data_IF_171326257378
#
_entry.id   IF_171326257378
#
_cell.length_a   1.000
_cell.length_b   1.000
_cell.length_c   1.000
_cell.angle_alpha   90.00
_cell.angle_beta   90.00
_cell.angle_gamma   90.00
#
_symmetry.space_group_name_H-M   'P 1'
#
loop_
_entity.id
_entity.type
_entity.pdbx_description
1 polymer ?
#
# COMPACT_ATOMS: atom_id res chain seq x y z
N UNK A 1 10.02 14.30 59.71
CA UNK A 1 9.29 14.72 58.68
C UNK A 1 9.86 16.83 59.50
N UNK A 2 10.21 16.47 59.95
CA UNK A 2 10.90 18.06 60.83
C UNK A 2 12.12 18.34 59.41
N UNK A 3 13.07 17.69 59.33
CA UNK A 3 13.76 17.72 58.53
C UNK A 3 14.01 18.62 57.14
N UNK A 4 12.67 17.84 56.84
CA UNK A 4 12.26 18.60 55.43
C UNK A 4 11.33 20.16 55.43
N UNK A 5 11.02 19.89 56.69
CA UNK A 5 10.30 21.31 56.98
C UNK A 5 11.07 22.19 56.99
N UNK A 6 12.09 22.22 57.37
CA UNK A 6 12.86 23.30 57.96
C UNK A 6 13.56 23.46 56.66
N UNK A 7 13.85 22.60 55.55
CA UNK A 7 14.91 22.71 54.57
C UNK A 7 13.63 23.18 54.00
N UNK A 8 12.32 22.83 53.48
CA UNK A 8 11.81 24.48 53.18
C UNK A 8 11.53 25.69 53.86
N UNK A 9 11.73 25.80 54.66
CA UNK A 9 11.34 27.20 55.86
C UNK A 9 12.32 28.24 55.38
N UNK A 10 13.83 27.22 55.43
CA UNK A 10 15.37 27.86 55.48
C UNK A 10 15.42 28.59 53.65
N UNK A 11 14.62 28.11 53.16
CA UNK A 11 14.47 28.27 51.37
C UNK A 11 15.96 28.49 50.94
N UNK A 12 17.34 27.98 51.17
CA UNK A 12 18.33 28.02 50.98
C UNK A 12 18.26 26.37 50.03
N UNK A 13 17.61 25.79 49.49
CA UNK A 13 17.24 24.41 48.57
C UNK A 13 16.97 24.91 47.41
N UNK A 14 16.27 25.99 47.62
CA UNK A 14 15.57 26.78 46.14
C UNK A 14 16.81 27.25 45.13
N UNK A 15 17.87 27.64 45.54
CA UNK A 15 18.48 28.04 44.36
C UNK A 15 19.44 26.67 43.91
N UNK A 16 20.11 25.51 44.55
CA UNK A 16 20.61 24.56 44.27
C UNK A 16 19.59 23.95 43.01
N UNK A 17 17.71 23.73 43.41
CA UNK A 17 17.43 23.29 42.89
C UNK A 17 16.88 23.69 41.48
N UNK A 18 17.25 25.01 41.23
CA UNK A 18 17.04 26.06 39.79
C UNK A 18 18.08 25.85 39.17
N UNK A 19 19.05 25.80 39.77
CA UNK A 19 20.35 25.47 39.26
C UNK A 19 20.60 24.07 38.60
N UNK A 20 20.02 22.92 39.11
CA UNK A 20 19.51 21.57 38.43
C UNK A 20 18.81 21.74 37.62
N UNK A 21 17.69 22.42 37.73
CA UNK A 21 16.32 22.21 36.78
C UNK A 21 16.83 23.25 35.51
N UNK A 22 17.62 24.58 35.23
CA UNK A 22 18.47 24.66 34.21
C UNK A 22 18.98 23.88 33.65
N UNK A 23 19.86 23.28 34.48
CA UNK A 23 21.05 22.34 33.72
C UNK A 23 20.44 21.30 33.43
N UNK A 24 18.79 20.37 33.63
CA UNK A 24 18.60 19.68 33.01
C UNK A 24 17.62 20.14 31.69
N UNK A 25 17.00 21.39 31.94
CA UNK A 25 16.34 22.01 30.40
C UNK A 25 17.58 22.12 29.64
N UNK A 26 18.84 22.69 29.87
CA UNK A 26 19.49 22.71 28.65
C UNK A 26 19.78 21.65 27.95
N UNK A 27 19.79 20.64 28.65
CA UNK A 27 20.38 19.44 28.29
C UNK A 27 19.27 18.49 27.07
N UNK A 28 18.50 18.85 28.27
CA UNK A 28 17.02 18.78 27.30
C UNK A 28 17.24 19.35 25.82
N UNK A 29 17.33 20.38 25.85
CA UNK A 29 17.25 21.41 24.55
C UNK A 29 18.76 20.89 23.56
N UNK A 30 19.48 20.59 24.06
CA UNK A 30 20.63 19.85 23.29
C UNK A 30 20.79 18.66 23.28
N UNK A 31 20.00 17.63 23.33
CA UNK A 31 19.98 16.48 23.05
C UNK A 31 18.49 16.45 21.73
N UNK A 32 17.49 17.51 22.11
CA UNK A 32 16.57 17.43 21.07
C UNK A 32 17.19 17.79 20.08
N UNK A 33 18.14 19.44 19.86
CA UNK A 33 18.93 19.35 18.68
C UNK A 33 19.57 18.78 18.01
N UNK A 34 20.45 17.62 18.70
CA UNK A 34 21.26 17.00 18.13
C UNK A 34 20.44 15.56 17.37
N UNK A 35 19.26 15.49 18.05
CA UNK A 35 18.26 13.97 17.60
C UNK A 35 17.93 14.88 16.12
N UNK A 36 17.79 16.19 16.18
CA UNK A 36 17.18 16.68 14.61
C UNK A 36 17.77 17.03 14.14
N UNK A 37 19.28 17.19 14.26
CA UNK A 37 20.40 17.58 13.31
C UNK A 37 20.97 15.75 13.06
N UNK A 38 20.90 15.00 13.52
CA UNK A 38 21.16 13.69 13.14
C UNK A 38 20.13 13.28 12.08
N UNK A 39 18.91 13.56 12.32
CA UNK A 39 17.65 12.78 11.74
C UNK A 39 17.90 13.26 10.53
N UNK A 40 18.09 14.71 10.51
CA UNK A 40 18.16 15.18 9.32
C UNK A 40 19.57 14.75 8.53
N UNK A 41 20.55 15.28 8.96
CA UNK A 41 21.70 14.76 7.93
C UNK A 41 21.81 13.09 7.48
N UNK A 42 20.88 12.50 8.04
CA UNK A 42 20.68 11.08 7.31
C UNK A 42 19.87 10.94 6.43
N UNK A 43 18.48 11.89 6.13
CA UNK A 43 18.22 11.93 5.25
C UNK A 43 18.20 12.88 3.81
N UNK A 44 19.07 13.93 4.45
CA UNK A 44 19.83 14.82 3.33
C UNK A 44 20.53 13.83 2.44
N UNK A 45 21.75 12.95 3.28
CA UNK A 45 22.73 11.72 2.67
C UNK A 45 21.94 10.76 1.65
N UNK A 46 20.81 10.47 2.18
CA UNK A 46 19.93 9.42 1.19
C UNK A 46 19.50 10.36 -0.04
N UNK A 47 18.67 11.57 0.08
CA UNK A 47 18.45 12.47 -0.84
C UNK A 47 19.24 12.67 -1.92
N UNK A 48 20.64 12.69 -1.70
CA UNK A 48 21.75 12.98 -2.55
C UNK A 48 22.25 11.62 -2.77
N UNK A 49 21.98 10.42 -2.50
CA UNK A 49 22.30 9.00 -2.94
C UNK A 49 21.11 9.11 -4.03
N UNK A 50 20.01 9.21 -3.77
CA UNK A 50 18.73 9.33 -4.16
C UNK A 50 18.46 9.64 -5.95
N UNK A 51 19.38 11.16 -5.90
CA UNK A 51 19.23 11.49 -7.05
C UNK A 51 20.30 10.78 -7.64
N UNK A 52 21.55 10.58 -6.90
CA UNK A 52 22.60 9.84 -8.14
C UNK A 52 21.86 8.71 -8.89
N UNK A 53 21.28 7.54 -7.72
CA UNK A 53 21.10 7.00 -8.65
C UNK A 53 19.97 6.76 -9.51
N UNK A 54 19.47 7.98 -9.65
CA UNK A 54 18.07 8.20 -10.43
C UNK A 54 18.86 7.87 -11.76
N UNK A 55 19.97 8.98 -11.75
CA UNK A 55 20.81 8.92 -13.08
C UNK A 55 21.31 7.48 -13.71
N UNK A 56 21.47 6.99 -12.83
CA UNK A 56 22.19 5.59 -13.77
C UNK A 56 20.93 4.52 -13.47
N UNK A 57 19.51 5.08 -12.67
CA UNK A 57 18.89 3.71 -12.87
C UNK A 57 18.07 4.03 -14.36
N UNK A 58 17.37 5.17 -14.58
CA UNK A 58 16.62 5.60 -15.68
C UNK A 58 17.28 4.85 -17.26
N UNK A 59 18.46 5.01 -17.41
CA UNK A 59 19.46 4.62 -18.60
C UNK A 59 18.90 3.00 -18.30
N UNK A 60 19.35 1.98 -17.44
CA UNK A 60 18.74 1.18 -17.52
C UNK A 60 17.52 0.50 -17.81
N UNK A 61 16.29 1.10 -16.95
CA UNK A 61 15.18 0.79 -16.97
C UNK A 61 14.33 1.50 -18.82
N UNK A 62 15.48 2.10 -19.30
CA UNK A 62 15.05 2.51 -20.71
C UNK A 62 15.62 1.77 -21.44
N UNK A 63 16.51 0.92 -21.27
CA UNK A 63 17.33 -0.13 -22.30
C UNK A 63 16.26 -1.48 -21.82
N UNK A 64 16.13 -1.21 -20.89
CA UNK A 64 15.45 -2.78 -20.18
C UNK A 64 14.14 -2.43 -21.12
N UNK A 65 13.67 -1.45 -21.67
CA UNK A 65 11.59 -1.19 -21.58
C UNK A 65 11.83 -1.31 -23.65
N UNK A 66 13.03 -0.52 -23.79
CA UNK A 66 13.36 -0.23 -24.92
C UNK A 66 14.02 -0.82 -25.89
N UNK A 67 14.99 -1.44 -25.21
CA UNK A 67 16.13 -2.08 -26.06
C UNK A 67 15.86 -3.58 -26.32
N UNK A 68 16.96 -4.53 -26.88
CA UNK A 68 16.94 -5.57 -26.52
C UNK A 68 17.79 -6.10 -25.30
N UNK A 69 18.08 -5.13 -24.14
CA UNK A 69 18.21 -4.87 -22.40
C UNK A 69 17.53 -6.11 -22.21
N UNK A 70 18.57 -6.92 -20.82
CA UNK A 70 18.05 -7.91 -19.86
C UNK A 70 18.87 -7.62 -18.63
N UNK A 71 18.08 -7.96 -17.38
CA UNK A 71 19.52 -7.91 -16.53
C UNK A 71 20.94 -8.37 -16.91
N UNK A 72 21.25 -9.96 -17.17
CA UNK A 72 22.07 -10.18 -17.65
C UNK A 72 22.95 -9.58 -18.62
N UNK A 73 22.20 -8.52 -19.29
CA UNK A 73 23.51 -7.52 -19.72
C UNK A 73 24.10 -6.53 -18.88
N UNK A 74 23.58 -6.49 -17.60
CA UNK A 74 24.03 -5.43 -16.69
C UNK A 74 24.52 -6.17 -15.72
N UNK A 75 24.62 -7.49 -15.45
CA UNK A 75 25.36 -8.36 -14.59
C UNK A 75 26.15 -8.70 -14.94
N UNK A 76 26.65 -9.06 -16.49
CA UNK A 76 27.98 -8.99 -16.74
C UNK A 76 28.89 -7.99 -16.28
N UNK A 77 28.45 -6.58 -15.80
CA UNK A 77 29.50 -5.70 -15.74
C UNK A 77 30.40 -5.95 -14.27
N UNK A 78 31.18 -6.02 -13.51
CA UNK A 78 31.23 -5.70 -12.36
C UNK A 78 30.92 -4.32 -11.66
N UNK A 79 31.02 -3.14 -12.48
CA UNK A 79 30.58 -1.90 -11.92
C UNK A 79 29.10 -1.97 -11.56
N UNK A 80 28.27 -2.74 -12.62
CA UNK A 80 26.38 -2.87 -11.82
C UNK A 80 26.57 -3.97 -10.93
N UNK A 81 27.05 -4.97 -11.13
CA UNK A 81 26.69 -5.56 -9.82
C UNK A 81 27.15 -5.43 -8.55
N UNK A 82 27.99 -4.30 -8.33
CA UNK A 82 28.46 -3.82 -7.04
C UNK A 82 27.11 -3.18 -6.64
N UNK A 83 26.32 -2.14 -7.80
CA UNK A 83 25.05 -1.27 -7.48
C UNK A 83 24.07 -1.99 -7.15
N UNK A 84 24.01 -3.14 -7.78
CA UNK A 84 22.72 -4.49 -6.84
C UNK A 84 22.96 -4.88 -5.53
N UNK A 85 23.97 -4.78 -4.88
CA UNK A 85 24.69 -5.22 -3.69
C UNK A 85 24.31 -4.19 -2.87
N UNK A 86 23.66 -2.81 -3.04
CA UNK A 86 23.65 -1.33 -2.23
C UNK A 86 22.17 -1.52 -1.96
N UNK A 87 21.74 -1.62 -0.54
CA UNK A 87 20.63 -1.81 -0.33
C UNK A 87 19.69 -0.29 -0.67
N UNK A 88 20.10 0.72 -0.51
CA UNK A 88 20.34 1.90 -0.95
C UNK A 88 19.41 2.11 -2.65
N UNK A 89 20.19 1.60 -3.45
CA UNK A 89 19.99 1.42 -5.18
C UNK A 89 19.14 0.35 -5.26
N UNK A 90 19.27 -0.72 -4.69
CA UNK A 90 17.86 -1.54 -4.54
C UNK A 90 16.58 -0.99 -4.26
N UNK A 91 16.43 -0.19 -3.10
CA UNK A 91 15.43 0.61 -2.73
C UNK A 91 14.78 1.61 -3.94
N UNK A 92 15.43 2.67 -4.16
CA UNK A 92 15.84 3.42 -5.52
C UNK A 92 15.22 2.38 -7.01
N UNK A 93 15.28 1.46 -7.17
CA UNK A 93 15.58 0.72 -8.33
C UNK A 93 13.86 0.01 -7.94
N UNK A 94 13.44 -0.05 -6.92
CA UNK A 94 12.21 -0.79 -7.12
C UNK A 94 11.33 0.01 -6.80
N UNK A 95 11.30 1.18 -6.29
CA UNK A 95 10.56 2.30 -6.40
C UNK A 95 10.53 3.02 -7.92
N UNK A 96 11.05 3.12 -8.65
CA UNK A 96 11.09 3.37 -10.01
C UNK A 96 10.33 2.05 -11.16
N UNK A 97 10.59 1.24 -10.89
CA UNK A 97 10.01 -0.14 -11.10
C UNK A 97 8.56 -0.09 -11.09
N UNK A 98 7.98 0.20 -9.80
CA UNK A 98 6.76 0.12 -9.49
C UNK A 98 6.43 1.06 -9.96
N UNK A 99 6.94 2.25 -9.88
CA UNK A 99 6.43 3.40 -10.72
C UNK A 99 5.96 3.29 -12.29
N UNK A 100 7.18 2.77 -12.99
CA UNK A 100 7.05 2.59 -14.44
C UNK A 100 5.86 1.50 -14.53
N UNK A 101 5.95 0.19 -14.07
CA UNK A 101 4.89 -0.14 -13.80
C UNK A 101 3.38 -0.78 -13.65
N UNK A 102 3.11 0.88 -12.77
CA UNK A 102 1.88 1.77 -12.86
C UNK A 102 1.16 2.00 -14.28
N UNK A 103 2.32 2.68 -14.84
CA UNK A 103 2.22 3.44 -15.71
C UNK A 103 2.28 3.04 -17.32
N UNK A 104 2.75 1.38 -17.70
CA UNK A 104 2.89 1.17 -18.46
C UNK A 104 2.21 0.11 -18.64
N UNK A 105 1.94 -0.78 -19.87
CA UNK A 105 0.92 -1.98 -19.82
C UNK A 105 1.52 -2.62 -21.14
N UNK A 106 1.12 -4.45 -21.56
CA UNK A 106 1.30 -5.35 -22.05
C UNK A 106 3.39 -5.81 -22.13
N UNK A 107 3.12 -5.37 -23.06
CA UNK A 107 4.71 -5.70 -23.52
C UNK A 107 5.81 -5.59 -22.37
N UNK A 108 5.73 -3.77 -22.12
CA UNK A 108 7.00 -3.29 -21.45
C UNK A 108 6.40 -3.68 -19.54
N UNK A 109 5.24 -3.63 -19.81
CA UNK A 109 5.15 -4.28 -18.00
C UNK A 109 5.83 -5.45 -17.73
N UNK A 110 5.60 -6.67 -18.63
CA UNK A 110 6.21 -8.11 -18.81
C UNK A 110 7.55 -8.04 -18.40
N UNK A 111 8.29 -6.82 -19.72
CA UNK A 111 10.16 -6.47 -19.41
C UNK A 111 10.58 -5.94 -18.49
N UNK A 112 9.34 -5.23 -17.10
CA UNK A 112 9.58 -4.99 -15.64
C UNK A 112 9.72 -5.68 -14.54
N UNK A 113 8.68 -7.04 -15.02
CA UNK A 113 8.15 -7.96 -14.54
C UNK A 113 9.59 -8.90 -14.31
N UNK A 114 10.18 -9.34 -15.81
CA UNK A 114 11.12 -10.20 -15.74
C UNK A 114 12.35 -9.27 -15.45
N UNK A 115 12.71 -8.24 -15.49
CA UNK A 115 13.77 -7.39 -14.88
C UNK A 115 13.59 -7.87 -13.63
N UNK A 116 12.64 -7.58 -12.32
CA UNK A 116 12.31 -7.59 -11.21
C UNK A 116 12.67 -9.56 -10.60
N UNK A 117 12.29 -10.40 -11.31
CA UNK A 117 12.39 -11.37 -10.93
C UNK A 117 14.40 -11.55 -11.13
N UNK A 118 14.78 -11.63 -12.17
CA UNK A 118 16.31 -11.83 -12.75
C UNK A 118 17.06 -10.91 -11.58
N UNK A 119 16.84 -9.43 -11.42
CA UNK A 119 17.74 -8.50 -10.62
C UNK A 119 17.63 -9.46 -9.12
N UNK A 120 16.43 -10.31 -8.51
CA UNK A 120 16.46 -10.71 -7.16
C UNK A 120 15.44 -9.54 -6.42
N UNK A 121 15.23 -8.89 -7.28
CA UNK A 121 14.39 -7.62 -6.33
C UNK A 121 13.18 -8.55 -5.54
N UNK A 122 12.35 -9.28 -5.96
CA UNK A 122 11.83 -10.44 -5.69
C UNK A 122 12.15 -10.63 -4.75
N UNK A 123 13.40 -11.12 -3.95
CA UNK A 123 13.55 -11.60 -2.65
C UNK A 123 13.75 -10.36 -1.72
N UNK A 124 13.80 -9.15 -1.60
CA UNK A 124 13.98 -8.12 -0.75
C UNK A 124 12.08 -7.56 -0.53
N UNK A 125 11.21 -7.93 -1.55
CA UNK A 125 9.90 -7.80 -1.31
C UNK A 125 9.13 -9.12 -0.23
N UNK A 126 9.54 -10.13 -0.18
CA UNK A 126 9.67 -11.29 0.44
C UNK A 126 9.81 -11.01 1.41
N UNK A 127 10.94 -10.32 1.73
CA UNK A 127 11.61 -10.15 3.36
C UNK A 127 11.07 -9.13 3.89
N UNK A 128 10.82 -8.08 2.96
CA UNK A 128 9.68 -6.83 3.67
C UNK A 128 8.26 -7.58 4.58
N UNK A 129 7.72 -8.83 3.26
CA UNK A 129 6.92 -8.96 3.41
C UNK A 129 6.23 -10.01 5.03
N UNK A 130 7.81 -10.91 5.32
CA UNK A 130 7.65 -11.59 6.78
C UNK A 130 8.25 -10.38 8.07
N UNK A 131 8.29 -9.09 8.07
CA UNK A 131 8.59 -8.09 9.02
C UNK A 131 7.30 -8.19 9.85
N UNK A 132 7.49 -7.88 10.89
CA UNK A 132 6.95 -7.41 11.94
C UNK A 132 6.04 -6.11 12.30
N UNK A 133 6.32 -4.77 11.51
CA UNK A 133 5.90 -3.72 10.83
C UNK A 133 4.91 -3.99 10.34
N UNK A 134 3.39 -3.84 10.28
CA UNK A 134 2.47 -3.76 9.64
C UNK A 134 2.77 -2.91 8.19
N UNK A 135 3.89 -1.78 8.60
CA UNK A 135 3.79 -0.59 7.08
C UNK A 135 4.68 -1.40 6.15
N UNK A 136 5.93 -2.39 6.89
CA UNK A 136 6.84 -2.69 6.02
C UNK A 136 5.61 -3.78 5.25
N UNK A 137 5.18 -4.63 5.48
CA UNK A 137 4.09 -5.49 4.82
C UNK A 137 3.35 -4.91 3.73
N UNK A 138 2.58 -3.91 4.26
CA UNK A 138 1.81 -3.27 3.56
C UNK A 138 2.80 -3.00 1.89
N UNK A 139 3.58 -2.47 2.58
CA UNK A 139 4.83 -2.19 1.24
C UNK A 139 4.97 -3.64 0.04
N UNK A 140 5.81 -4.38 0.95
CA UNK A 140 5.51 -5.66 0.66
C UNK A 140 4.14 -6.14 -0.74
N UNK A 141 3.21 -6.05 -0.02
CA UNK A 141 2.06 -6.24 -0.41
C UNK A 141 2.21 -5.48 -1.93
N UNK A 142 2.38 -4.20 -2.04
CA UNK A 142 2.07 -3.56 -3.19
C UNK A 142 2.93 -4.00 -3.90
N UNK A 143 4.52 -3.76 -3.64
CA UNK A 143 5.48 -4.24 -4.71
C UNK A 143 5.41 -5.90 -5.29
N UNK A 144 4.48 -6.48 -4.65
CA UNK A 144 4.46 -7.97 -4.97
C UNK A 144 3.19 -8.28 -5.67
N UNK A 145 2.40 -7.54 -5.32
CA UNK A 145 1.33 -7.52 -6.17
C UNK A 145 1.12 -6.58 -7.26
N UNK A 146 2.32 -5.36 -7.74
CA UNK A 146 2.17 -4.72 -8.85
C UNK A 146 3.44 -5.37 -9.88
N UNK A 147 3.75 -6.14 -9.27
CA UNK A 147 4.79 -7.04 -10.15
C UNK A 147 4.59 -8.65 -10.60
N UNK A 148 3.15 -8.73 -10.41
CA UNK A 148 1.91 -9.89 -10.82
C UNK A 148 2.73 -11.30 -10.46
N UNK A 149 3.16 -11.38 -8.94
CA UNK A 149 3.55 -12.33 -8.38
C UNK A 149 2.57 -13.03 -7.87
N UNK A 150 1.84 -13.93 -8.27
CA UNK A 150 0.38 -14.71 -7.77
C UNK A 150 0.95 -15.97 -6.52
N UNK A 151 2.47 -15.98 -6.68
CA UNK A 151 2.33 -16.75 -5.35
C UNK A 151 2.43 -16.30 -3.97
N UNK A 152 2.19 -15.20 -3.85
CA UNK A 152 1.89 -14.77 -2.89
C UNK A 152 0.19 -14.63 -2.36
N UNK A 153 -0.63 -14.77 -3.54
CA UNK A 153 -1.99 -15.19 -3.03
C UNK A 153 -2.41 -15.29 -2.18
N UNK A 154 -2.10 -17.42 -1.47
CA UNK A 154 -2.69 -17.81 -0.66
C UNK A 154 -2.16 -16.63 1.01
N UNK A 155 -1.08 -16.40 0.54
CA UNK A 155 -0.36 -15.44 2.02
C UNK A 155 -1.40 -14.14 2.40
N UNK A 156 -1.79 -13.38 0.95
CA UNK A 156 -2.64 -12.30 1.13
C UNK A 156 -3.90 -12.47 1.68
N UNK A 157 -4.46 -13.54 1.11
CA UNK A 157 -5.42 -13.97 1.86
C UNK A 157 -5.88 -14.37 3.14
N UNK A 158 -4.65 -14.58 3.84
CA UNK A 158 -4.39 -14.87 4.72
C UNK A 158 -4.34 -13.74 5.75
N UNK A 159 -3.62 -12.87 5.32
CA UNK A 159 -3.34 -11.50 5.37
C UNK A 159 -4.67 -10.05 5.55
N UNK A 160 -5.84 -10.66 4.78
CA UNK A 160 -6.69 -9.91 4.58
C UNK A 160 -8.00 -10.48 6.02
N UNK A 161 -6.97 -11.24 6.66
CA UNK A 161 -8.27 -11.01 7.85
C UNK A 161 -7.48 -10.27 9.29
N UNK A 162 -6.48 -10.43 9.26
CA UNK A 162 -5.87 -9.65 10.09
C UNK A 162 -6.87 -8.43 10.58
N UNK A 163 -6.32 -8.04 11.97
CA UNK A 163 -7.02 -7.26 12.75
C UNK A 163 -6.65 -5.40 12.24
N UNK A 164 -5.54 -5.43 11.45
CA UNK A 164 -4.93 -4.11 11.38
C UNK A 164 -5.55 -3.65 10.28
N UNK A 165 -6.52 -2.87 10.25
CA UNK A 165 -7.33 -2.55 9.15
C UNK A 165 -6.64 -2.06 7.92
N UNK A 166 -5.30 -1.27 7.83
CA UNK A 166 -4.72 -0.68 6.95
C UNK A 166 -3.78 -2.31 6.10
N UNK A 167 -3.64 -3.06 6.91
CA UNK A 167 -2.77 -4.16 6.60
C UNK A 167 -3.54 -5.20 5.53
N UNK A 168 -5.11 -5.27 5.81
CA UNK A 168 -6.25 -6.14 6.04
C UNK A 168 -6.58 -5.18 4.28
N UNK A 169 -6.64 -3.89 4.25
CA UNK A 169 -7.02 -3.38 2.91
C UNK A 169 -5.76 -3.53 2.08
N UNK A 170 -4.62 -3.62 2.34
CA UNK A 170 -3.35 -3.92 1.28
C UNK A 170 -3.89 -5.29 0.92
N UNK A 171 -4.35 -6.37 1.68
CA UNK A 171 -4.26 -7.37 0.97
C UNK A 171 -5.29 -7.39 0.25
N UNK A 172 -6.78 -6.97 0.68
CA UNK A 172 -7.24 -7.63 -0.42
C UNK A 172 -7.63 -6.89 -1.70
N UNK A 173 -6.93 -5.62 -1.10
CA UNK A 173 -6.39 -4.76 -2.75
C UNK A 173 -5.32 -5.70 -3.76
N UNK A 174 -4.31 -6.09 -3.01
CA UNK A 174 -3.38 -7.13 -3.48
C UNK A 174 -4.32 -8.28 -4.23
N UNK A 175 -5.17 -8.97 -3.22
CA UNK A 175 -5.97 -10.13 -3.76
C UNK A 175 -6.46 -9.64 -5.19
N UNK A 176 -7.21 -9.09 -5.12
CA UNK A 176 -8.23 -8.36 -5.81
C UNK A 176 -7.32 -8.21 -7.50
N UNK A 177 -6.20 -7.43 -7.12
CA UNK A 177 -5.02 -6.86 -8.28
C UNK A 177 -4.55 -8.41 -9.27
N UNK A 178 -3.77 -9.07 -8.06
CA UNK A 178 -3.31 -10.82 -8.74
C UNK A 178 -4.60 -11.71 -9.26
N UNK A 179 -5.89 -11.96 -8.75
CA UNK A 179 -6.53 -13.03 -9.28
C UNK A 179 -8.30 -12.36 -9.32
N UNK A 180 -8.45 -10.81 -9.54
CA UNK A 180 -9.65 -10.37 -10.05
C UNK A 180 -10.54 -10.97 -9.05
N UNK A 181 -11.40 -12.05 -10.03
CA UNK A 181 -12.59 -13.07 -9.50
C UNK A 181 -12.24 -13.82 -7.93
N UNK A 182 -11.12 -14.21 -7.99
CA UNK A 182 -10.93 -14.98 -6.50
C UNK A 182 -10.62 -14.27 -5.43
N UNK A 183 -10.20 -13.17 -5.71
CA UNK A 183 -10.10 -12.00 -5.03
C UNK A 183 -11.08 -11.24 -4.67
N UNK A 184 -12.33 -11.01 -5.78
CA UNK A 184 -13.28 -10.58 -5.13
C UNK A 184 -14.18 -11.83 -4.12
N UNK A 185 -14.11 -13.00 -4.40
CA UNK A 185 -14.45 -14.06 -3.94
C UNK A 185 -14.46 -14.36 -2.70
N UNK A 186 -13.20 -13.65 -1.70
CA UNK A 186 -12.51 -13.59 -1.15
C UNK A 186 -13.73 -12.17 0.07
N UNK A 187 -13.74 -11.25 -0.27
CA UNK A 187 -14.46 -10.08 0.40
C UNK A 187 -15.95 -11.12 0.69
N UNK A 188 -16.54 -11.56 -0.03
CA UNK A 188 -17.87 -12.29 0.05
C UNK A 188 -18.07 -13.07 1.34
N UNK A 189 -16.65 -13.48 1.61
CA UNK A 189 -16.52 -14.66 2.98
C UNK A 189 -15.91 -13.18 4.68
N UNK A 190 -16.27 -11.64 3.68
CA UNK A 190 -15.60 -10.88 4.81
C UNK A 190 -16.74 -10.61 5.56
N UNK A 191 -16.13 -11.01 7.13
CA UNK A 191 -17.40 -11.10 7.95
C UNK A 191 -17.68 -9.82 8.99
N UNK A 192 -16.39 -9.00 8.59
CA UNK A 192 -16.43 -7.19 9.04
C UNK A 192 -17.30 -5.95 8.28
N UNK A 193 -17.89 -5.31 8.69
CA UNK A 193 -18.21 -4.30 7.98
C UNK A 193 -16.96 -3.71 7.57
N UNK A 194 -17.17 -3.32 6.34
CA UNK A 194 -15.94 -2.30 5.51
C UNK A 194 -16.60 -0.75 5.78
N UNK A 195 -16.01 0.17 6.22
CA UNK A 195 -16.23 1.77 6.42
C UNK A 195 -15.73 1.80 5.04
N UNK A 196 -16.35 3.06 5.10
CA UNK A 196 -16.35 4.26 3.96
C UNK A 196 -14.97 4.33 2.85
N UNK A 197 -13.71 4.37 3.80
CA UNK A 197 -12.57 4.53 3.58
C UNK A 197 -12.08 3.42 2.99
N UNK A 198 -12.69 2.03 3.20
CA UNK A 198 -12.14 0.57 3.02
C UNK A 198 -12.44 0.44 1.68
N UNK A 199 -13.95 0.74 1.46
CA UNK A 199 -14.53 0.90 0.37
C UNK A 199 -14.16 1.87 -1.10
N UNK A 200 -13.80 2.97 -0.69
CA UNK A 200 -13.05 4.04 -1.49
C UNK A 200 -11.83 3.40 -2.12
N UNK A 201 -10.93 2.44 -1.18
CA UNK A 201 -9.51 2.38 -1.47
C UNK A 201 -9.62 1.40 -2.21
N UNK A 202 -10.86 0.20 -1.88
CA UNK A 202 -10.78 -1.09 -3.08
C UNK A 202 -11.48 -0.44 -4.40
N UNK A 203 -13.03 0.10 -4.39
CA UNK A 203 -12.97 1.17 -5.94
C UNK A 203 -12.04 1.33 -6.35
N UNK A 204 -11.05 2.39 -5.78
CA UNK A 204 -9.98 3.05 -5.98
C UNK A 204 -9.40 2.17 -6.83
N UNK A 205 -8.38 0.99 -5.98
CA UNK A 205 -7.90 0.32 -6.97
C UNK A 205 -8.13 -0.52 -7.87
N UNK A 206 -9.61 -1.29 -7.98
CA UNK A 206 -10.25 -1.31 -9.30
C UNK A 206 -10.41 -0.93 -10.25
N UNK A 207 -10.63 0.68 -10.40
CA UNK A 207 -10.49 1.65 -11.60
C UNK A 207 -9.34 1.62 -12.00
N UNK A 208 -8.23 1.95 -11.23
CA UNK A 208 -6.69 1.79 -11.97
C UNK A 208 -6.00 0.54 -12.58
N UNK A 209 -6.56 -0.31 -12.46
CA UNK A 209 -6.61 -1.55 -12.60
C UNK A 209 -6.64 -2.44 -13.99
N UNK A 210 -6.84 -3.80 -14.68
CA UNK A 210 -6.94 -4.02 -15.70
C UNK A 210 -8.81 -4.08 -15.46
N UNK A 211 -9.56 -4.36 -16.72
CA UNK A 211 -10.94 -4.28 -17.06
C UNK A 211 -11.35 -5.78 -16.81
N UNK A 212 -10.63 -6.51 -16.61
CA UNK A 212 -10.65 -8.10 -16.14
C UNK A 212 -11.07 -8.13 -14.85
N UNK A 213 -10.13 -7.03 -13.69
CA UNK A 213 -10.83 -7.04 -12.30
C UNK A 213 -12.07 -6.98 -12.07
N UNK A 214 -13.41 -6.49 -13.44
CA UNK A 214 -14.46 -6.50 -13.00
C UNK A 214 -15.09 -7.61 -12.93
N UNK A 215 -14.55 -8.73 -13.77
CA UNK A 215 -15.11 -10.00 -13.62
C UNK A 215 -15.60 -10.81 -12.55
N UNK A 216 -16.96 -11.22 -12.33
CA UNK A 216 -17.20 -11.34 -10.91
C UNK A 216 -17.39 -10.47 -9.44
N UNK A 217 -17.90 -9.10 -10.26
CA UNK A 217 -17.84 -7.89 -9.23
C UNK A 217 -19.79 -8.57 -9.06
N UNK A 218 -20.44 -8.93 -9.51
CA UNK A 218 -22.18 -9.30 -9.04
C UNK A 218 -22.31 -10.37 -7.74
N UNK A 219 -21.10 -10.97 -7.53
CA UNK A 219 -21.35 -12.19 -6.52
C UNK A 219 -20.72 -11.19 -5.13
N UNK A 220 -20.33 -9.78 -5.35
CA UNK A 220 -20.43 -8.81 -4.26
C UNK A 220 -21.71 -9.11 -3.55
N UNK A 221 -22.78 -8.55 -4.72
CA UNK A 221 -24.14 -8.35 -4.76
C UNK A 221 -25.33 -9.22 -3.78
N UNK A 222 -24.21 -10.89 -3.56
CA UNK A 222 -24.88 -11.48 -3.03
C UNK A 222 -24.56 -12.36 -1.38
N UNK A 223 -23.62 -10.94 -0.89
CA UNK A 223 -23.05 -11.25 0.07
C UNK A 223 -23.78 -10.78 1.43
N UNK A 224 -23.52 -11.52 2.58
CA UNK A 224 -24.31 -11.24 3.50
C UNK A 224 -23.96 -9.99 4.44
N UNK A 225 -23.09 -9.42 4.15
CA UNK A 225 -22.34 -8.09 4.77
C UNK A 225 -22.90 -7.13 4.15
N UNK A 226 -23.90 -5.89 4.37
CA UNK A 226 -24.84 -5.06 3.78
C UNK A 226 -23.73 -4.34 3.52
N UNK A 227 -22.58 -3.63 3.38
CA UNK A 227 -20.90 -3.15 3.59
C UNK A 227 -20.69 -3.41 2.06
N UNK A 228 -20.37 -5.09 2.27
CA UNK A 228 -20.18 -5.75 0.75
C UNK A 228 -20.59 -5.52 0.18
N UNK A 229 -22.33 -5.59 0.13
CA UNK A 229 -23.25 -5.19 -1.13
C UNK A 229 -23.25 -3.76 -1.48
N UNK A 230 -22.83 -2.71 -0.68
CA UNK A 230 -22.76 -1.62 -0.68
C UNK A 230 -21.39 -1.40 -1.26
N UNK A 231 -20.53 -1.85 -1.39
CA UNK A 231 -19.28 -1.89 -2.35
C UNK A 231 -19.33 -2.15 -3.63
N UNK A 232 -20.25 -3.90 -4.02
CA UNK A 232 -20.56 -3.95 -5.06
C UNK A 232 -21.20 -3.07 -5.93
N UNK A 233 -22.14 -2.30 -5.23
CA UNK A 233 -23.32 -1.32 -5.93
C UNK A 233 -22.00 -0.16 -6.58
N UNK A 234 -21.36 0.42 -5.34
CA UNK A 234 -20.73 1.10 -5.92
C UNK A 234 -19.87 1.14 -6.98
N UNK A 235 -19.05 -0.04 -7.19
CA UNK A 235 -18.17 -0.44 -8.20
C UNK A 235 -19.49 -0.58 -9.52
N UNK A 236 -20.10 -1.15 -9.21
CA UNK A 236 -20.93 -1.08 -10.57
C UNK A 236 -21.19 0.14 -10.89
N UNK A 237 -21.45 1.21 -9.99
CA UNK A 237 -22.50 2.68 -10.65
C UNK A 237 -21.00 3.17 -11.20
N UNK A 238 -19.99 3.26 -10.57
CA UNK A 238 -18.12 4.06 -10.77
C UNK A 238 -17.65 3.79 -12.17
N UNK A 239 -18.21 2.49 -12.79
CA UNK A 239 -17.58 1.88 -13.75
C UNK A 239 -18.63 1.22 -15.01
N UNK A 240 -19.79 1.95 -14.35
CA UNK A 240 -20.94 1.95 -15.38
C UNK A 240 -21.30 0.73 -16.15
N UNK A 241 -21.02 -0.08 -14.94
CA UNK A 241 -21.24 -1.36 -15.83
C UNK A 241 -22.73 -1.99 -15.82
N UNK A 242 -23.21 -1.84 -16.64
CA UNK A 242 -24.48 -1.96 -17.83
C UNK A 242 -25.41 -3.80 -17.38
N UNK A 243 -23.72 -4.16 -18.23
CA UNK A 243 -24.55 -5.98 -17.82
C UNK A 243 -24.90 -5.93 -16.77
N UNK A 244 -24.42 -5.67 -15.02
CA UNK A 244 -25.26 -6.30 -14.30
C UNK A 244 -26.14 -5.61 -13.34
N UNK A 245 -27.16 -4.71 -14.40
CA UNK A 245 -28.89 -4.41 -14.15
C UNK A 245 -29.61 -5.09 -13.41
N UNK A 246 -29.44 -6.82 -14.07
CA UNK A 246 -30.40 -7.70 -14.06
C UNK A 246 -29.73 -8.41 -12.43
N UNK A 247 -28.48 -8.26 -11.88
CA UNK A 247 -28.00 -8.52 -10.52
C UNK A 247 -28.36 -7.41 -9.52
N UNK A 248 -28.55 -6.75 -10.11
CA UNK A 248 -29.05 -5.03 -8.67
C UNK A 248 -30.61 -5.30 -8.80
N UNK A 249 -31.42 -5.87 -9.73
CA UNK A 249 -32.82 -5.86 -9.50
C UNK A 249 -33.00 -7.02 -8.77
N UNK A 250 -32.39 -8.10 -8.83
CA UNK A 250 -32.62 -9.62 -7.94
C UNK A 250 -31.60 -9.63 -6.41
N UNK A 251 -31.02 -8.35 -6.81
CA UNK A 251 -30.17 -8.05 -4.88
C UNK A 251 -31.45 -7.22 -3.99
N UNK A 252 -31.86 -6.11 -5.23
CA UNK A 252 -33.52 -5.21 -4.73
C UNK A 252 -34.99 -6.25 -4.37
N UNK A 253 -34.93 -7.79 -4.96
CA UNK A 253 -35.59 -8.48 -4.42
C UNK A 253 -36.06 -9.10 -3.08
N UNK A 254 -34.65 -9.56 -3.56
CA UNK A 254 -33.88 -10.43 -2.27
C UNK A 254 -33.92 -9.77 -0.90
N UNK A 255 -33.15 -8.25 -1.35
CA UNK A 255 -32.46 -8.11 0.47
C UNK A 255 -33.45 -7.31 1.42
N UNK A 256 -33.97 -7.16 2.47
CA UNK A 256 -34.86 -6.84 3.48
C UNK A 256 -34.48 -5.61 3.86
N UNK A 257 -33.26 -5.08 3.51
CA UNK A 257 -32.30 -4.11 4.15
C UNK A 257 -33.10 -2.57 3.18
N UNK A 258 -33.49 -1.90 3.96
CA UNK A 258 -34.14 -0.37 2.69
C UNK A 258 -33.19 0.36 2.28
N UNK A 259 -32.00 0.25 3.08
CA UNK A 259 -30.93 1.32 2.51
C UNK A 259 -30.51 1.13 1.05
N UNK A 260 -30.04 -0.50 1.42
CA UNK A 260 -29.60 -1.12 -0.02
C UNK A 260 -30.15 -1.53 -1.37
N UNK A 261 -31.99 -1.17 -0.97
CA UNK A 261 -32.87 -1.16 -1.90
C UNK A 261 -32.80 0.30 -2.40
N UNK A 262 -32.65 1.85 -1.15
CA UNK A 262 -32.43 2.71 -2.26
C UNK A 262 -31.36 2.94 -3.09
N UNK A 263 -29.76 2.50 -2.58
CA UNK A 263 -28.89 2.53 -3.02
C UNK A 263 -28.80 1.59 -4.04
N UNK A 264 -29.35 0.81 -4.55
CA UNK A 264 -29.95 -0.02 -5.71
C UNK A 264 -30.69 0.93 -6.91
N UNK A 265 -31.67 1.28 -6.40
CA UNK A 265 -32.67 2.15 -7.24
C UNK A 265 -31.50 2.77 -7.89
N UNK A 266 -30.73 4.18 -7.08
CA UNK A 266 -30.05 5.22 -7.47
C UNK A 266 -29.00 4.85 -8.18
N UNK A 267 -28.55 3.86 -7.83
CA UNK A 267 -27.36 2.92 -9.22
C UNK A 267 -27.86 2.53 -10.40
N UNK A 268 -29.04 2.18 -10.71
CA UNK A 268 -29.81 1.75 -11.76
C UNK A 268 -30.40 3.20 -11.97
N UNK A 269 -30.39 4.08 -11.59
CA UNK A 269 -30.80 5.51 -12.11
C UNK A 269 -29.83 6.13 -12.71
N UNK A 270 -28.56 6.17 -12.04
CA UNK A 270 -27.33 6.79 -12.44
C UNK A 270 -26.57 6.09 -13.67
N UNK A 271 -26.66 4.81 -13.75
CA UNK A 271 -26.38 3.87 -15.00
C UNK A 271 -27.06 4.14 -15.99
N UNK A 272 -28.08 4.62 -15.90
CA UNK A 272 -29.27 4.93 -17.36
C UNK A 272 -28.77 6.10 -17.43
N UNK A 273 -29.04 7.52 -17.11
CA UNK A 273 -28.23 8.50 -17.06
C UNK A 273 -27.21 8.74 -17.44
N UNK A 274 -26.49 7.67 -17.45
CA UNK A 274 -25.01 7.71 -18.33
C UNK A 274 -24.78 7.44 -19.65
N UNK A 275 -25.73 5.97 -20.14
CA UNK A 275 -26.38 5.40 -21.10
C UNK A 275 -27.06 6.31 -22.10
N UNK A 276 -27.39 7.82 -21.64
CA UNK A 276 -28.17 8.80 -23.29
C UNK A 276 -27.30 9.97 -23.26
#
# INVERSE_FOLDING_TARGET
MEFFWNLYQSKVWVVPFLIYAIGILLFGSVTLLAIIIWTRHTHIKEQKFILQYDRLIEPMLLNVLFDTGSYSTFNNDPHYSSLFNNTVFRKQMMANIINLHKNYEGSYAKKLEKFYLESHLITDSFRKLKNARWEIQCLAIEELSEMNVVTVFEHLVDTSKSSNKLLKIAAIKGCIKLNGTKGITHLIRHKDPLDQWSQLSIIDAIKHGDLRLTEGIEILLTSKNDTVVSLGLKIIQSLHLSQHNLDIIRMISTTDNVYLKQEGQLTLTAIKSSNT
#
